data_IF_220323429141
#
_entry.id   IF_220323429141
#
_cell.length_a   1.000
_cell.length_b   1.000
_cell.length_c   1.000
_cell.angle_alpha   90.00
_cell.angle_beta   90.00
_cell.angle_gamma   90.00
#
_symmetry.space_group_name_H-M   'P 1'
#
loop_
_entity.id
_entity.type
_entity.pdbx_description
1 polymer ?
#
# COMPACT_ATOMS: atom_id res chain seq x y z
N UNK A 1 -3.66 4.99 -5.28
CA UNK A 1 -4.36 6.14 -4.84
C UNK A 1 -5.81 5.75 -4.28
N UNK A 2 -6.93 5.22 -5.35
CA UNK A 2 -7.73 4.42 -4.85
C UNK A 2 -7.58 3.33 -3.67
N UNK A 3 -6.94 2.58 -4.17
CA UNK A 3 -6.83 1.74 -3.13
C UNK A 3 -6.35 2.27 -1.91
N UNK A 4 -5.75 2.91 -1.42
CA UNK A 4 -5.35 3.54 -0.16
C UNK A 4 -6.56 4.18 0.25
N UNK A 5 -7.39 4.65 -0.21
CA UNK A 5 -9.18 5.09 0.17
C UNK A 5 -9.51 4.04 0.62
N UNK A 6 -9.91 2.62 -0.44
CA UNK A 6 -10.61 2.11 -0.18
C UNK A 6 -9.79 0.72 0.97
N UNK A 7 -8.66 0.55 1.04
CA UNK A 7 -8.34 -0.69 1.79
C UNK A 7 -8.11 0.48 3.31
N UNK A 8 -6.98 0.96 3.44
CA UNK A 8 -6.70 1.86 4.62
C UNK A 8 -7.55 2.64 5.34
N UNK A 9 -8.82 3.63 4.26
CA UNK A 9 -9.50 4.34 5.12
C UNK A 9 -11.42 4.14 4.63
N UNK A 10 -11.39 2.75 3.94
CA UNK A 10 -12.42 2.42 4.50
C UNK A 10 -13.70 2.98 3.30
N UNK A 11 -13.49 3.62 2.28
CA UNK A 11 -14.16 3.63 1.31
C UNK A 11 -14.67 3.00 0.66
N UNK A 12 -15.95 2.85 -0.14
CA UNK A 12 -16.09 1.60 -0.74
C UNK A 12 -15.78 1.86 -1.92
N UNK A 13 -15.50 0.66 -2.48
CA UNK A 13 -15.17 -0.05 -3.88
C UNK A 13 -15.84 0.83 -4.62
N UNK A 14 -15.13 2.03 -5.44
CA UNK A 14 -15.39 2.57 -6.60
C UNK A 14 -15.65 1.71 -8.05
N UNK A 15 -16.78 0.84 -8.02
CA UNK A 15 -17.31 -0.22 -9.08
C UNK A 15 -17.58 0.18 -10.50
N UNK A 16 -18.17 1.64 -10.69
CA UNK A 16 -18.52 2.17 -10.97
C UNK A 16 -20.09 1.70 -11.77
N UNK A 17 -20.57 1.33 -10.64
CA UNK A 17 -22.08 1.07 -10.39
C UNK A 17 -23.04 1.82 -10.47
N UNK A 18 -23.02 3.07 -9.19
CA UNK A 18 -23.36 4.56 -9.24
C UNK A 18 -23.53 5.50 -10.63
N UNK A 19 -22.91 5.29 -11.24
CA UNK A 19 -22.88 5.92 -12.61
C UNK A 19 -22.45 7.65 -12.40
N UNK A 20 -21.31 7.86 -11.32
CA UNK A 20 -20.00 8.87 -11.16
C UNK A 20 -19.08 8.54 -11.30
N UNK A 21 -18.09 9.15 -11.80
CA UNK A 21 -16.59 9.08 -11.85
C UNK A 21 -16.09 9.52 -10.65
N UNK A 22 -14.92 8.79 -9.97
CA UNK A 22 -13.91 9.45 -8.95
C UNK A 22 -13.43 10.50 -8.73
N UNK A 23 -13.83 11.32 -7.97
CA UNK A 23 -13.33 13.12 -8.16
C UNK A 23 -11.92 12.93 -7.33
N UNK A 24 -10.93 12.75 -8.20
CA UNK A 24 -9.74 13.02 -7.71
C UNK A 24 -8.88 14.25 -7.47
N UNK A 25 -9.69 15.69 -7.19
CA UNK A 25 -9.69 16.48 -6.59
C UNK A 25 -10.05 16.56 -5.64
N UNK A 26 -10.60 15.92 -5.11
CA UNK A 26 -11.20 16.06 -3.27
C UNK A 26 -9.78 14.72 -2.43
N UNK A 27 -9.58 15.39 -0.94
CA UNK A 27 -9.55 14.66 -0.03
C UNK A 27 -10.12 13.25 0.01
N UNK A 28 -9.41 12.26 -0.03
CA UNK A 28 -7.89 12.08 0.59
C UNK A 28 -7.23 12.13 -0.76
N UNK A 29 -7.67 12.18 -1.80
CA UNK A 29 -7.10 12.25 -3.05
C UNK A 29 -6.05 13.23 -3.48
N UNK A 30 -6.67 14.95 -3.51
CA UNK A 30 -5.83 15.81 -3.49
C UNK A 30 -4.67 16.17 -2.84
N UNK A 31 -5.05 15.16 -1.49
CA UNK A 31 -3.54 15.61 -0.53
C UNK A 31 -2.60 14.48 -0.63
N UNK A 32 -3.04 13.41 -1.31
CA UNK A 32 -2.11 12.45 -2.07
C UNK A 32 -1.56 12.78 -2.95
N UNK A 33 -2.20 13.67 -4.01
CA UNK A 33 -1.72 14.50 -5.66
C UNK A 33 -0.39 15.74 -4.66
N UNK A 34 -0.99 16.42 -3.69
CA UNK A 34 0.40 17.34 -3.17
C UNK A 34 1.09 16.74 -2.40
N UNK A 35 1.13 15.81 -1.62
CA UNK A 35 2.49 14.87 -0.87
C UNK A 35 2.97 14.30 -2.50
N UNK A 36 3.19 13.65 -3.49
CA UNK A 36 3.32 13.45 -4.55
C UNK A 36 4.24 14.56 -5.39
N UNK A 37 3.90 15.94 -5.34
CA UNK A 37 4.37 17.04 -5.66
C UNK A 37 5.19 17.58 -5.46
N UNK A 38 5.24 17.39 -3.61
CA UNK A 38 6.28 17.63 -2.90
C UNK A 38 7.54 17.19 -2.68
N UNK A 39 7.20 15.88 -3.49
CA UNK A 39 8.16 14.29 -2.42
C UNK A 39 8.08 13.91 -1.54
N UNK A 40 7.04 14.19 -0.97
CA UNK A 40 6.56 13.38 0.25
C UNK A 40 5.72 12.41 0.19
N UNK A 41 5.00 11.74 -0.85
CA UNK A 41 4.91 10.69 -1.09
C UNK A 41 5.69 10.17 -3.28
N UNK A 42 6.34 8.72 -2.99
CA UNK A 42 7.10 8.54 -3.91
C UNK A 42 6.99 7.26 -4.23
N UNK A 43 6.49 6.68 -4.95
CA UNK A 43 5.48 5.78 -5.85
C UNK A 43 6.72 4.99 -6.77
N UNK A 44 7.00 3.36 -6.35
CA UNK A 44 7.89 2.91 -7.08
C UNK A 44 7.20 1.83 -8.17
N UNK A 45 7.75 1.82 -9.45
CA UNK A 45 6.97 0.37 -9.73
C UNK A 45 8.71 -0.71 -10.39
N UNK A 46 8.22 -2.02 -9.61
CA UNK A 46 9.02 -2.99 -10.08
C UNK A 46 8.75 -3.87 -11.39
N UNK A 47 7.50 -3.64 -12.29
CA UNK A 47 7.19 -3.91 -13.29
C UNK A 47 5.63 -4.62 -13.20
N UNK A 48 5.30 -5.89 -13.79
CA UNK A 48 4.39 -6.36 -13.99
C UNK A 48 4.70 -7.60 -13.92
N UNK A 49 3.38 -8.47 -13.16
CA UNK A 49 3.11 -10.05 -12.94
C UNK A 49 2.13 -10.45 -13.41
N UNK A 50 1.26 -11.67 -13.98
CA UNK A 50 -0.03 -12.03 -13.98
C UNK A 50 -0.34 -13.10 -13.02
N UNK A 51 -1.47 -13.00 -12.14
CA UNK A 51 -2.11 -13.50 -11.39
C UNK A 51 -2.26 -14.79 -12.10
N UNK A 52 -1.80 -15.73 -12.15
CA UNK A 52 -1.85 -17.24 -12.85
C UNK A 52 -3.40 -17.93 -12.34
N UNK A 53 -4.59 -17.56 -12.01
CA UNK A 53 -5.67 -18.03 -11.46
C UNK A 53 -6.74 -17.13 -12.59
N UNK A 54 -6.53 -15.83 -12.37
CA UNK A 54 -7.48 -15.02 -13.74
C UNK A 54 -6.86 -14.36 -14.74
N UNK A 55 -5.64 -14.95 -14.71
CA UNK A 55 -4.97 -14.23 -15.47
C UNK A 55 -4.97 -12.34 -15.57
N UNK A 56 -5.38 -11.77 -14.54
CA UNK A 56 -5.17 -10.23 -14.28
C UNK A 56 -3.39 -9.68 -14.66
N UNK A 57 -3.54 -8.86 -14.56
CA UNK A 57 -2.05 -7.82 -14.84
C UNK A 57 -1.83 -7.29 -13.98
N UNK A 58 -1.01 -7.33 -13.02
CA UNK A 58 -0.80 -6.75 -11.57
C UNK A 58 0.32 -5.75 -11.57
N UNK A 59 0.31 -4.97 -11.46
CA UNK A 59 1.46 -3.64 -11.56
C UNK A 59 2.24 -4.14 -9.67
N UNK A 60 3.47 -4.30 -9.95
CA UNK A 60 4.29 -4.18 -8.64
C UNK A 60 4.58 -3.06 -8.26
N UNK A 61 3.89 -2.87 -7.45
CA UNK A 61 4.11 -1.25 -6.73
C UNK A 61 4.28 -0.97 -5.69
N UNK A 62 5.07 0.03 -4.57
CA UNK A 62 5.47 0.12 -3.70
C UNK A 62 5.41 1.66 -3.67
N UNK A 63 4.76 2.32 -2.81
CA UNK A 63 4.94 3.61 -2.40
C UNK A 63 5.51 4.03 -1.27
N UNK A 64 6.33 4.99 -0.80
CA UNK A 64 7.11 5.34 0.07
C UNK A 64 6.44 6.72 0.59
N UNK A 65 6.25 6.64 1.87
CA UNK A 65 5.47 8.43 2.17
C UNK A 65 6.54 8.36 3.43
N UNK A 66 6.62 10.15 3.37
CA UNK A 66 7.53 10.61 4.68
C UNK A 66 7.18 10.19 5.85
N UNK A 67 7.21 9.77 7.09
CA UNK A 67 6.58 9.45 8.39
C UNK A 67 5.02 10.31 8.39
N UNK A 68 5.39 11.91 8.73
CA UNK A 68 4.18 12.43 9.26
C UNK A 68 3.16 12.64 7.90
N UNK A 69 3.35 12.65 6.94
CA UNK A 69 2.26 12.29 5.71
C UNK A 69 1.62 10.98 5.95
N UNK A 70 2.66 10.06 6.08
CA UNK A 70 1.34 8.90 6.33
C UNK A 70 0.68 9.23 7.32
N UNK A 71 1.07 9.49 8.58
CA UNK A 71 0.20 9.37 9.86
C UNK A 71 -1.02 10.54 9.95
N UNK A 72 -0.68 11.74 9.05
CA UNK A 72 -1.68 12.73 8.87
C UNK A 72 -2.51 12.31 8.00
N UNK A 73 -1.99 11.34 6.61
CA UNK A 73 -3.34 11.15 5.65
C UNK A 73 -3.96 9.85 6.29
N UNK A 74 -3.51 8.92 7.12
CA UNK A 74 -3.86 7.65 7.66
C UNK A 74 -4.30 7.31 8.92
N UNK A 75 -4.42 8.86 9.43
CA UNK A 75 -5.30 9.21 10.96
C UNK A 75 -6.13 8.30 11.47
N UNK A 76 -7.03 7.91 10.64
CA UNK A 76 -8.52 7.28 10.86
C UNK A 76 -8.41 6.19 9.91
N UNK A 77 -7.21 4.91 9.39
CA UNK A 77 -7.18 3.78 9.43
C UNK A 77 -8.18 2.68 10.30
N UNK A 78 -9.02 2.03 9.10
CA UNK A 78 -9.93 0.99 9.32
C UNK A 78 -9.10 -0.38 9.48
N UNK A 79 -9.24 -1.27 10.52
CA UNK A 79 -8.67 -2.57 10.86
C UNK A 79 -9.36 -3.57 9.60
N UNK A 80 -10.27 -3.66 9.44
CA UNK A 80 -10.98 -4.27 8.47
C UNK A 80 -12.12 -3.31 7.42
N UNK A 81 -11.62 -4.28 6.11
CA UNK A 81 -12.50 -3.58 4.91
C UNK A 81 -13.34 -4.80 4.58
N UNK A 82 -14.27 -4.44 3.18
CA UNK A 82 -14.74 -6.02 3.02
C UNK A 82 -14.15 -7.02 2.32
N UNK A 83 -13.24 -6.66 2.06
CA UNK A 83 -11.86 -7.37 1.15
C UNK A 83 -10.97 -8.16 2.07
N UNK A 84 -10.22 -7.34 3.39
CA UNK A 84 -9.65 -8.39 4.62
C UNK A 84 -9.87 -7.70 5.90
N UNK A 85 -8.68 -8.09 6.14
CA UNK A 85 -8.02 -7.25 7.44
C UNK A 85 -6.44 -6.54 7.31
N UNK A 86 -6.43 -5.91 7.96
CA UNK A 86 -5.11 -5.32 7.53
C UNK A 86 -3.93 -5.98 8.82
N UNK A 87 -3.06 -6.66 8.29
CA UNK A 87 -2.22 -6.67 9.08
C UNK A 87 -1.33 -6.02 9.21
N UNK A 88 -1.32 -5.94 11.07
CA UNK A 88 -0.55 -4.70 11.98
C UNK A 88 0.96 -5.70 12.84
N UNK A 89 1.41 -4.70 12.81
CA UNK A 89 2.70 -5.31 13.94
C UNK A 89 2.23 -5.36 15.83
N UNK A 90 2.89 -5.92 16.58
CA UNK A 90 2.36 -6.44 17.41
C UNK A 90 2.28 -5.25 19.22
N UNK A 91 1.66 -4.22 18.90
CA UNK A 91 0.98 -3.68 20.13
C UNK A 91 0.01 -2.41 20.03
N UNK A 92 -0.86 -2.30 20.31
CA UNK A 92 -2.21 -1.54 20.65
C UNK A 92 -3.45 -1.95 19.99
N UNK A 93 -4.57 -0.91 20.24
CA UNK A 93 -5.57 -0.55 19.42
C UNK A 93 -5.36 0.23 18.52
N UNK A 94 -4.38 0.19 17.98
CA UNK A 94 -3.73 1.10 16.88
C UNK A 94 -3.04 0.63 15.77
N UNK A 95 -3.49 0.58 14.53
CA UNK A 95 -2.69 -0.39 13.69
C UNK A 95 -1.43 0.36 13.75
N UNK A 96 -0.63 -0.31 13.29
CA UNK A 96 0.97 -0.17 13.28
C UNK A 96 1.83 -0.95 12.21
N UNK A 97 2.56 -0.58 11.22
CA UNK A 97 3.25 -0.82 10.30
C UNK A 97 4.16 -1.98 10.41
N UNK A 98 4.39 -3.16 9.71
CA UNK A 98 5.14 -3.94 9.97
C UNK A 98 6.92 -3.32 9.72
N UNK A 99 7.77 -3.67 10.08
CA UNK A 99 8.95 -3.55 9.76
C UNK A 99 8.92 -4.05 8.18
N UNK A 100 10.09 -3.36 7.13
CA UNK A 100 10.55 -3.83 6.42
C UNK A 100 11.52 -4.59 5.85
N UNK A 101 12.01 -5.35 7.11
CA UNK A 101 13.19 -6.07 7.44
C UNK A 101 12.69 -7.89 7.23
N UNK A 102 13.94 -8.19 6.81
CA UNK A 102 14.06 -9.53 5.88
C UNK A 102 13.32 -10.96 7.06
N UNK A 103 13.70 -10.75 8.36
CA UNK A 103 12.63 -11.86 8.93
C UNK A 103 11.22 -11.40 8.94
N UNK A 104 10.54 -10.30 8.95
CA UNK A 104 9.61 -9.74 8.87
C UNK A 104 9.20 -10.39 6.94
N UNK A 105 9.83 -9.99 6.03
CA UNK A 105 9.09 -10.39 5.24
C UNK A 105 9.10 -11.81 4.66
N UNK A 106 10.43 -12.75 5.23
CA UNK A 106 10.45 -14.30 5.19
C UNK A 106 9.02 -14.76 5.51
N UNK A 107 8.31 -14.51 7.49
CA UNK A 107 7.59 -14.75 8.06
C UNK A 107 6.09 -14.35 6.92
N UNK A 108 6.30 -13.67 6.11
CA UNK A 108 4.71 -12.91 5.57
C UNK A 108 4.89 -13.94 4.54
N UNK A 109 6.32 -14.10 3.74
CA UNK A 109 6.26 -15.37 2.41
C UNK A 109 6.14 -16.88 2.95
N UNK A 110 6.01 -17.21 3.81
CA UNK A 110 5.69 -18.40 4.22
C UNK A 110 4.15 -18.89 4.53
N UNK A 111 3.37 -17.60 4.54
CA UNK A 111 2.57 -17.74 5.20
C UNK A 111 1.43 -18.50 3.99
N UNK A 112 0.24 -19.07 4.53
CA UNK A 112 -0.86 -19.80 3.57
C UNK A 112 -1.41 -18.81 2.85
N UNK A 113 -1.57 -17.69 3.19
CA UNK A 113 -2.43 -16.51 2.43
C UNK A 113 -1.85 -15.27 1.82
N UNK A 114 -0.23 -15.52 1.59
CA UNK A 114 0.19 -14.91 0.41
C UNK A 114 0.29 -15.47 -1.32
N UNK A 115 -0.32 -14.46 -1.72
CA UNK A 115 -0.29 -14.86 -2.96
C UNK A 115 0.72 -14.73 -3.69
N UNK A 116 1.46 -15.23 -5.37
CA UNK A 116 2.81 -15.17 -5.57
C UNK A 116 3.26 -13.57 -5.92
N UNK A 117 2.19 -12.79 -6.65
CA UNK A 117 2.10 -11.24 -6.68
C UNK A 117 2.76 -10.38 -6.00
N UNK A 118 2.05 -10.39 -4.74
CA UNK A 118 2.46 -9.67 -3.53
C UNK A 118 3.71 -9.93 -2.94
N UNK A 119 3.80 -11.75 -2.80
CA UNK A 119 4.99 -11.95 -2.26
C UNK A 119 6.54 -11.61 -3.15
N UNK A 120 6.63 -11.48 -4.77
CA UNK A 120 7.35 -11.32 -5.54
C UNK A 120 7.94 -9.21 -4.98
N UNK A 121 6.68 -8.56 -4.94
CA UNK A 121 6.58 -7.36 -4.57
C UNK A 121 7.24 -7.37 -3.32
N UNK A 122 6.79 -7.93 -2.55
CA UNK A 122 7.30 -7.59 -0.76
C UNK A 122 9.10 -8.38 -1.03
N UNK A 123 9.51 -9.06 -2.05
CA UNK A 123 10.80 -9.70 -1.49
C UNK A 123 11.81 -7.76 -2.84
N UNK A 124 11.68 -7.72 -3.53
CA UNK A 124 11.98 -6.86 -4.22
C UNK A 124 11.59 -5.65 -3.27
N UNK A 125 10.94 -5.28 -2.77
CA UNK A 125 10.74 -4.13 -1.88
C UNK A 125 11.75 -3.87 -0.78
N UNK A 126 12.09 -5.72 0.08
CA UNK A 126 13.18 -5.44 0.77
C UNK A 126 14.80 -5.34 -0.41
N UNK A 127 15.05 -6.26 -1.18
CA UNK A 127 15.76 -6.14 -2.29
C UNK A 127 16.21 -4.44 -2.20
N UNK A 128 15.70 -3.90 -2.50
CA UNK A 128 16.10 -2.46 -2.90
C UNK A 128 15.47 -1.47 -1.71
N UNK A 129 15.80 -1.53 -0.84
CA UNK A 129 15.19 -1.12 0.07
C UNK A 129 15.95 0.33 0.07
N UNK A 130 17.08 0.01 0.14
CA UNK A 130 18.41 1.54 0.36
C UNK A 130 17.96 2.18 -0.52
N UNK A 131 17.38 2.08 -1.83
CA UNK A 131 17.29 2.89 -2.76
C UNK A 131 16.14 3.32 -2.63
N UNK A 132 14.64 2.75 -2.09
CA UNK A 132 13.58 3.53 -1.68
C UNK A 132 13.33 4.71 -0.82
N UNK A 133 14.57 4.22 -0.02
CA UNK A 133 14.70 4.93 1.71
C UNK A 133 15.35 6.59 1.28
N UNK A 134 15.95 6.61 0.33
CA UNK A 134 17.05 6.90 -0.33
C UNK A 134 18.18 6.77 0.80
N UNK A 135 19.18 5.86 0.37
CA UNK A 135 20.36 5.98 1.41
C UNK A 135 21.01 7.74 1.42
N UNK A 136 21.17 8.19 2.71
CA UNK A 136 21.87 9.29 3.05
C UNK A 136 23.54 8.33 2.89
N UNK A 137 24.05 8.75 1.78
CA UNK A 137 26.08 9.01 2.03
C UNK A 137 25.99 10.07 3.06
#
# INVERSE_FOLDING_TARGET
MREFNEELLGAPEATGAGGSEVDYDTPPYSDLNSAMADNRLQVWNFGMGIEAHNLVPCLLTAAVFDASTFDALFASMVERTNEGVLISGPRGSTVSGLPLEADTVRDLLVSPRMSPIPAALLHLALQHRELLLGSST
#
